data_IF_476179518700
#
_entry.id   IF_476179518700
#
_cell.length_a   1.000
_cell.length_b   1.000
_cell.length_c   1.000
_cell.angle_alpha   90.00
_cell.angle_beta   90.00
_cell.angle_gamma   90.00
#
_symmetry.space_group_name_H-M   'P 1'
#
loop_
_entity.id
_entity.type
_entity.pdbx_description
1 polymer ?
#
# COMPACT_ATOMS: atom_id res chain seq x y z
N UNK A 1 -0.92 55.51 -20.58
CA UNK A 1 -1.59 54.24 -21.20
C UNK A 1 -1.28 53.16 -19.88
N UNK A 2 -2.10 52.29 -19.35
CA UNK A 2 -2.23 51.60 -17.86
C UNK A 2 -1.85 50.28 -18.09
N UNK A 3 -0.96 50.10 -17.31
CA UNK A 3 -1.12 48.69 -16.97
C UNK A 3 0.03 48.21 -16.23
N UNK A 4 0.06 47.12 -14.70
CA UNK A 4 0.10 47.14 -13.53
C UNK A 4 1.05 45.73 -12.58
N UNK A 5 1.32 46.23 -11.85
CA UNK A 5 1.87 45.51 -10.98
C UNK A 5 1.24 44.00 -11.09
N UNK A 6 2.01 42.75 -11.29
CA UNK A 6 2.04 41.02 -10.08
C UNK A 6 2.98 40.96 -9.79
N UNK A 7 2.88 40.63 -8.56
CA UNK A 7 3.93 39.52 -7.43
C UNK A 7 3.53 38.43 -7.99
N UNK A 8 3.93 36.83 -7.25
CA UNK A 8 3.23 35.68 -6.75
C UNK A 8 4.06 35.10 -7.81
N UNK A 9 4.64 34.10 -7.23
CA UNK A 9 5.24 33.44 -6.14
C UNK A 9 6.51 32.52 -6.08
N UNK A 10 7.22 32.26 -5.60
CA UNK A 10 8.25 30.88 -5.08
C UNK A 10 7.32 29.59 -4.99
N UNK A 11 7.91 28.98 -6.20
CA UNK A 11 7.47 27.26 -6.07
C UNK A 11 8.70 26.53 -5.36
N UNK A 12 9.12 26.21 -4.27
CA UNK A 12 9.94 25.57 -3.59
C UNK A 12 9.16 24.14 -4.16
N UNK A 13 9.89 23.39 -5.32
CA UNK A 13 9.97 22.10 -5.59
C UNK A 13 10.85 21.68 -4.57
N UNK A 14 10.56 21.01 -3.37
CA UNK A 14 11.38 20.07 -2.65
C UNK A 14 10.78 18.80 -3.29
N UNK A 15 11.52 18.32 -4.36
CA UNK A 15 11.78 17.10 -4.21
C UNK A 15 12.29 16.30 -3.44
N UNK A 16 11.48 16.02 -2.40
CA UNK A 16 11.60 15.20 -1.25
C UNK A 16 11.98 13.87 -2.22
N UNK A 17 13.34 13.93 -2.59
CA UNK A 17 13.75 12.21 -2.34
C UNK A 17 13.56 11.75 -1.16
N UNK A 18 12.04 11.58 -1.06
CA UNK A 18 11.84 10.15 -0.21
C UNK A 18 12.36 9.05 -0.50
N UNK A 19 13.73 8.41 0.06
CA UNK A 19 13.82 7.18 -0.32
C UNK A 19 12.87 6.25 -0.69
N UNK A 20 12.72 5.30 -2.37
CA UNK A 20 12.14 4.57 -2.11
C UNK A 20 12.02 3.29 -1.13
N UNK A 21 11.66 3.74 0.13
CA UNK A 21 11.57 2.57 1.16
C UNK A 21 10.61 1.55 -0.39
N UNK A 22 12.09 0.44 0.05
CA UNK A 22 11.31 -0.82 -0.89
C UNK A 22 10.21 -1.29 -0.33
N UNK A 23 9.00 -0.92 -0.13
CA UNK A 23 7.69 -0.99 0.03
C UNK A 23 7.74 -2.82 -0.17
N UNK A 24 7.99 -3.65 0.37
CA UNK A 24 7.84 -4.86 -0.05
C UNK A 24 6.25 -5.58 -0.37
N UNK A 25 5.51 -4.81 -0.39
CA UNK A 25 4.12 -4.59 -1.23
C UNK A 25 4.30 -3.96 -2.60
N UNK A 26 5.17 -3.02 -2.81
CA UNK A 26 4.99 -2.76 -4.60
C UNK A 26 6.03 -3.91 -5.08
N UNK A 27 6.60 -4.47 -5.24
CA UNK A 27 7.06 -5.68 -5.73
C UNK A 27 6.18 -7.06 -5.33
N UNK A 28 5.13 -6.71 -5.23
CA UNK A 28 4.04 -7.49 -5.02
C UNK A 28 3.10 -7.86 -5.83
N UNK A 29 3.41 -8.95 -7.15
CA UNK A 29 2.50 -8.69 -8.06
C UNK A 29 0.83 -9.02 -7.81
N UNK A 30 0.92 -9.30 -6.29
CA UNK A 30 -0.45 -9.54 -6.24
C UNK A 30 -1.44 -8.93 -5.59
N UNK A 31 -0.69 -8.26 -5.28
CA UNK A 31 -1.74 -6.70 -4.50
C UNK A 31 -2.95 -6.48 -4.90
N UNK A 32 -3.13 -6.07 -6.48
CA UNK A 32 -3.72 -5.86 -6.69
C UNK A 32 -5.17 -6.98 -7.02
N UNK A 33 -4.74 -8.03 -6.43
CA UNK A 33 -5.76 -9.32 -6.29
C UNK A 33 -6.64 -9.12 -5.24
N UNK A 34 -6.54 -8.14 -4.37
CA UNK A 34 -6.87 -8.12 -2.77
C UNK A 34 -7.96 -7.27 -3.04
N UNK A 35 -7.87 -6.43 -3.90
CA UNK A 35 -8.86 -5.21 -4.20
C UNK A 35 -9.90 -5.55 -5.27
N UNK A 36 -10.97 -4.92 -5.32
CA UNK A 36 -12.00 -4.83 -6.26
C UNK A 36 -12.13 -3.92 -7.28
N UNK A 37 -10.93 -2.66 -6.84
CA UNK A 37 -10.68 -1.64 -7.96
C UNK A 37 -9.25 -1.61 -7.90
N UNK A 38 -9.04 -0.95 -9.24
CA UNK A 38 -7.73 -0.74 -9.66
C UNK A 38 -6.80 0.61 -9.21
N UNK A 39 -7.76 1.26 -8.34
CA UNK A 39 -6.49 1.84 -7.64
C UNK A 39 -6.34 1.58 -6.12
N UNK A 40 -6.80 0.89 -6.20
CA UNK A 40 -6.72 -0.55 -4.89
C UNK A 40 -6.85 0.27 -3.44
N UNK A 41 -8.26 0.97 -3.58
CA UNK A 41 -8.70 1.86 -2.09
C UNK A 41 -9.88 0.79 -1.59
N UNK A 42 -10.81 -0.32 -2.40
CA UNK A 42 -11.84 -0.89 -1.88
C UNK A 42 -11.11 -2.53 -2.08
N UNK A 43 -10.67 -2.94 -0.55
CA UNK A 43 -10.52 -4.51 -0.60
C UNK A 43 -11.56 -5.59 -1.13
N UNK A 44 -11.47 -6.51 -1.26
CA UNK A 44 -12.10 -7.86 -1.49
C UNK A 44 -13.04 -7.83 -0.30
N UNK A 45 -14.05 -8.16 0.03
CA UNK A 45 -14.49 -8.95 1.34
C UNK A 45 -13.90 -9.70 1.79
N UNK A 46 -13.84 -10.31 3.10
CA UNK A 46 -12.79 -11.26 3.74
C UNK A 46 -13.07 -12.86 2.69
N UNK A 47 -14.29 -13.27 2.69
CA UNK A 47 -14.38 -14.41 1.52
C UNK A 47 -13.42 -14.67 0.17
N UNK A 48 -13.45 -13.55 -0.60
CA UNK A 48 -12.69 -13.39 -1.99
C UNK A 48 -11.20 -12.64 -1.14
N UNK A 49 -10.53 -11.85 -0.28
CA UNK A 49 -9.54 -11.80 0.37
C UNK A 49 -9.13 -13.07 0.56
N UNK A 50 -9.65 -14.11 0.79
CA UNK A 50 -8.92 -15.16 1.52
C UNK A 50 -8.61 -16.36 0.49
N UNK A 51 -9.75 -15.94 -0.59
CA UNK A 51 -9.24 -17.00 -1.83
C UNK A 51 -7.78 -16.27 -2.57
N UNK A 52 -7.88 -14.63 -3.09
CA UNK A 52 -6.40 -14.11 -3.29
C UNK A 52 -5.73 -14.55 -2.40
N UNK A 53 -5.31 -14.76 -0.80
CA UNK A 53 -4.65 -14.90 0.48
C UNK A 53 -3.84 -16.36 -0.07
N UNK A 54 -4.87 -17.60 -0.37
CA UNK A 54 -3.96 -18.69 -0.67
C UNK A 54 -4.06 -18.61 -2.27
N UNK A 55 -3.96 -18.06 -2.79
CA UNK A 55 -3.75 -18.60 -4.43
C UNK A 55 -2.23 -17.56 -4.58
N UNK A 56 -1.43 -16.68 -3.27
CA UNK A 56 -0.34 -16.07 -3.23
C UNK A 56 0.17 -17.40 -2.95
N UNK A 57 1.61 -17.60 -3.23
CA UNK A 57 3.15 -18.30 -3.01
C UNK A 57 3.08 -18.67 -1.26
N UNK A 58 3.30 -19.56 -0.61
CA UNK A 58 3.70 -19.73 0.96
C UNK A 58 4.73 -18.61 1.04
N UNK A 59 5.65 -18.70 0.35
CA UNK A 59 6.65 -17.59 0.84
C UNK A 59 6.25 -16.14 0.57
N UNK A 60 5.76 -15.48 -0.51
CA UNK A 60 5.20 -14.80 -0.56
C UNK A 60 4.44 -14.19 0.71
N UNK A 61 3.08 -14.79 1.11
CA UNK A 61 2.74 -15.05 2.21
C UNK A 61 3.52 -14.69 3.75
N UNK A 62 4.08 -15.22 3.64
CA UNK A 62 5.31 -15.04 4.83
C UNK A 62 5.89 -13.64 4.56
N UNK A 63 6.66 -13.18 3.95
CA UNK A 63 6.62 -12.26 3.47
C UNK A 63 5.67 -10.70 3.82
N UNK A 64 4.86 -10.93 3.30
CA UNK A 64 3.19 -10.12 3.36
C UNK A 64 3.03 -9.89 5.15
N UNK A 65 3.05 -11.27 5.57
CA UNK A 65 2.54 -11.08 7.23
C UNK A 65 3.66 -10.78 7.89
N UNK A 66 5.03 -10.95 7.56
CA UNK A 66 6.65 -9.93 8.27
C UNK A 66 6.00 -8.69 7.99
N UNK A 67 5.70 -7.98 7.08
CA UNK A 67 6.00 -6.74 6.42
C UNK A 67 4.82 -5.95 7.62
N UNK A 68 3.57 -7.01 7.67
CA UNK A 68 1.96 -6.42 8.31
C UNK A 68 2.44 -6.17 9.97
N UNK A 69 3.56 -7.18 10.62
CA UNK A 69 4.52 -6.70 11.81
C UNK A 69 5.56 -5.50 11.66
N UNK A 70 5.57 -5.07 11.10
CA UNK A 70 6.17 -3.82 11.07
C UNK A 70 5.16 -2.56 11.61
N UNK A 71 5.28 -1.70 12.17
CA UNK A 71 4.38 -0.64 12.54
C UNK A 71 4.36 0.50 11.73
N UNK A 72 5.75 0.55 10.56
CA UNK A 72 6.08 1.33 9.44
C UNK A 72 5.04 0.85 8.69
N UNK A 73 5.05 -0.11 8.02
CA UNK A 73 4.13 -1.15 7.33
C UNK A 73 2.69 -0.91 7.44
N UNK A 74 2.31 -1.32 8.17
CA UNK A 74 1.08 -1.62 8.84
C UNK A 74 0.31 -0.26 9.19
N UNK A 75 0.99 0.83 9.57
CA UNK A 75 0.00 2.25 9.72
C UNK A 75 -0.75 2.62 8.40
N UNK A 76 0.14 2.83 7.60
CA UNK A 76 -0.76 2.74 5.98
C UNK A 76 -1.45 1.50 5.04
N UNK A 77 -1.48 1.05 5.88
CA UNK A 77 -2.31 -0.71 5.61
C UNK A 77 -3.11 -1.32 6.54
N UNK A 78 -3.81 -0.33 7.23
CA UNK A 78 -3.95 -0.96 8.15
C UNK A 78 -5.46 -2.12 8.22
N UNK A 79 -5.91 -1.80 7.38
CA UNK A 79 -7.27 -2.63 6.63
C UNK A 79 -6.39 -4.14 6.39
N UNK A 80 -5.21 -3.89 5.70
CA UNK A 80 -4.88 -4.66 4.39
C UNK A 80 -4.27 -5.98 5.71
N UNK A 81 -3.22 -5.64 6.77
CA UNK A 81 -2.29 -5.80 7.07
C UNK A 81 -3.22 -6.79 8.11
N UNK A 82 -4.37 -6.07 8.76
CA UNK A 82 -5.74 -7.10 10.05
C UNK A 82 -5.70 -7.77 9.13
N UNK A 83 -6.32 -7.99 7.89
CA UNK A 83 -6.67 -9.42 7.28
C UNK A 83 -5.37 -10.59 6.70
N UNK A 84 -4.36 -9.91 6.28
CA UNK A 84 -3.30 -10.50 6.46
C UNK A 84 -2.85 -11.35 7.40
N UNK A 85 -2.94 -10.43 9.12
CA UNK A 85 -2.27 -11.19 9.82
C UNK A 85 -3.75 -12.19 10.57
N UNK A 86 -4.81 -11.71 10.26
CA UNK A 86 -6.11 -12.90 10.38
C UNK A 86 -5.56 -14.12 9.87
N UNK A 87 -5.17 -14.20 8.49
CA UNK A 87 -4.84 -15.27 7.54
C UNK A 87 -3.66 -16.06 7.99
N UNK A 88 -2.25 -14.93 8.32
CA UNK A 88 -1.44 -15.44 8.08
C UNK A 88 -0.68 -16.21 9.58
N UNK A 89 -1.27 -15.65 10.38
CA UNK A 89 -1.52 -15.86 11.92
C UNK A 89 -1.47 -17.64 12.28
N UNK A 90 -2.41 -18.05 11.38
CA UNK A 90 -3.01 -19.56 11.57
C UNK A 90 -2.07 -20.09 11.57
N UNK A 91 -0.90 -20.27 12.31
CA UNK A 91 0.53 -21.58 12.20
C UNK A 91 -0.07 -21.83 13.26
#
# INVERSE_FOLDING_TARGET
MRRPLVCVAALAIGLGASPASADPFNDLAALPTFYTDATMQTMKPMAGFKKAWFAVPKHDRVKMTKACNDPSMSKPHAQFCANVLALGGAN
#
